data_IF_804298553368
#
_entry.id   IF_804298553368
#
_cell.length_a   1.000
_cell.length_b   1.000
_cell.length_c   1.000
_cell.angle_alpha   90.00
_cell.angle_beta   90.00
_cell.angle_gamma   90.00
#
_symmetry.space_group_name_H-M   'P 1'
#
loop_
_entity.id
_entity.type
_entity.pdbx_description
1 polymer ?
#
# COMPACT_ATOMS: atom_id res chain seq x y z
N UNK A 1 1.54 -59.08 1.23
CA UNK A 1 0.00 -58.47 1.35
C UNK A 1 -0.06 -56.85 0.71
N UNK A 2 -0.52 -57.22 -0.59
CA UNK A 2 -0.46 -56.12 -1.36
C UNK A 2 -2.08 -55.54 -1.59
N UNK A 3 -2.68 -54.31 -0.48
CA UNK A 3 -4.13 -53.81 -0.25
C UNK A 3 -3.57 -52.90 -1.47
N UNK A 4 -4.95 -53.38 -2.51
CA UNK A 4 -5.39 -52.29 -3.49
C UNK A 4 -6.03 -51.12 -3.24
N UNK A 5 -6.00 -49.67 -3.72
CA UNK A 5 -7.14 -49.24 -3.29
C UNK A 5 -7.77 -48.84 -4.83
N UNK A 6 -9.28 -48.54 -4.34
CA UNK A 6 -10.19 -48.23 -5.54
C UNK A 6 -10.08 -47.22 -6.11
N UNK A 7 -10.61 -46.61 -7.35
CA UNK A 7 -10.87 -45.55 -8.36
C UNK A 7 -11.75 -44.64 -7.85
N UNK A 8 -12.02 -43.47 -7.44
CA UNK A 8 -12.68 -42.80 -6.70
C UNK A 8 -13.03 -41.70 -8.53
N UNK A 9 -14.29 -41.52 -8.33
CA UNK A 9 -14.81 -41.14 -9.56
C UNK A 9 -15.02 -39.53 -9.81
N UNK A 10 -14.78 -39.10 -10.59
CA UNK A 10 -14.31 -37.70 -11.28
C UNK A 10 -15.94 -37.66 -11.51
N UNK A 11 -17.13 -36.64 -10.99
CA UNK A 11 -18.16 -36.03 -11.16
C UNK A 11 -18.10 -34.37 -11.30
N UNK A 12 -17.53 -34.22 -12.64
CA UNK A 12 -17.70 -32.29 -12.65
C UNK A 12 -19.34 -32.07 -12.80
N UNK A 13 -19.93 -31.18 -12.38
CA UNK A 13 -21.29 -30.08 -12.40
C UNK A 13 -21.55 -29.26 -14.12
N UNK A 14 -21.97 -29.64 -14.91
CA UNK A 14 -22.71 -29.47 -15.83
C UNK A 14 -23.11 -28.18 -15.76
N UNK A 15 -22.78 -26.76 -16.48
CA UNK A 15 -23.55 -25.39 -17.05
C UNK A 15 -24.95 -25.42 -17.10
N UNK A 16 -25.49 -24.86 -16.19
CA UNK A 16 -26.88 -25.11 -16.46
C UNK A 16 -27.37 -23.49 -17.61
N UNK A 17 -28.01 -23.16 -18.87
CA UNK A 17 -28.41 -22.77 -19.51
C UNK A 17 -29.73 -21.77 -18.54
N UNK A 18 -29.25 -20.57 -18.76
CA UNK A 18 -30.56 -19.51 -18.57
C UNK A 18 -30.92 -18.53 -19.60
N UNK A 19 -31.88 -18.75 -19.95
CA UNK A 19 -32.63 -17.78 -20.97
C UNK A 19 -33.01 -17.01 -20.67
N UNK A 20 -32.95 -15.70 -21.59
CA UNK A 20 -34.25 -14.72 -21.20
C UNK A 20 -34.08 -13.53 -21.37
N UNK A 21 -34.17 -12.66 -22.48
CA UNK A 21 -33.99 -12.11 -23.15
C UNK A 21 -35.39 -11.10 -23.28
N UNK A 22 -35.28 -9.93 -22.41
CA UNK A 22 -36.54 -8.78 -22.61
C UNK A 22 -36.16 -7.54 -23.22
N UNK A 23 -36.66 -7.42 -24.54
CA UNK A 23 -36.43 -6.12 -25.17
C UNK A 23 -36.70 -4.83 -24.76
N UNK A 24 -36.33 -3.43 -25.22
CA UNK A 24 -36.57 -2.49 -24.23
C UNK A 24 -37.78 -1.49 -24.94
N UNK A 25 -38.51 -1.14 -24.01
CA UNK A 25 -39.41 -0.23 -24.71
C UNK A 25 -38.95 1.58 -25.38
N UNK A 26 -40.07 1.88 -25.93
CA UNK A 26 -39.67 2.76 -26.62
C UNK A 26 -40.15 4.07 -26.10
N UNK A 27 -39.44 5.57 -26.85
CA UNK A 27 -39.55 6.99 -25.19
C UNK A 27 -40.73 7.21 -25.51
N UNK A 28 -41.17 8.05 -25.02
CA UNK A 28 -42.74 9.12 -25.04
C UNK A 28 -42.06 10.78 -24.64
N UNK A 29 -42.25 11.58 -25.40
CA UNK A 29 -42.78 12.55 -25.07
C UNK A 29 -42.37 13.51 -24.48
N UNK A 30 -41.85 14.50 -25.05
CA UNK A 30 -40.86 15.37 -24.38
C UNK A 30 -42.70 16.64 -24.55
N UNK A 31 -42.46 17.50 -23.57
CA UNK A 31 -42.90 18.87 -23.16
C UNK A 31 -42.30 20.10 -23.29
N UNK A 32 -43.23 20.96 -24.11
CA UNK A 32 -42.61 22.53 -24.34
C UNK A 32 -42.47 23.20 -22.95
N UNK A 33 -41.44 24.66 -22.92
CA UNK A 33 -41.19 25.59 -21.84
C UNK A 33 -42.30 26.47 -21.74
N UNK A 34 -42.46 26.77 -20.81
CA UNK A 34 -43.19 27.76 -19.82
C UNK A 34 -42.64 29.07 -19.80
N UNK A 35 -42.89 30.34 -20.01
CA UNK A 35 -42.28 31.16 -19.36
C UNK A 35 -42.40 31.76 -18.21
N UNK A 36 -41.68 32.64 -17.46
CA UNK A 36 -41.24 33.65 -16.49
C UNK A 36 -42.46 33.48 -15.21
N UNK A 37 -41.08 33.68 -14.59
CA UNK A 37 -41.26 35.02 -13.23
C UNK A 37 -39.78 35.35 -12.21
N UNK A 38 -39.53 35.99 -12.69
CA UNK A 38 -38.80 37.15 -11.56
C UNK A 38 -39.32 37.36 -10.24
N UNK A 39 -38.47 36.82 -9.28
CA UNK A 39 -38.98 37.84 -7.95
C UNK A 39 -37.41 37.88 -7.59
N UNK A 40 -36.60 38.97 -7.16
CA UNK A 40 -35.36 39.29 -6.70
C UNK A 40 -35.63 39.01 -5.06
N UNK A 41 -34.78 38.24 -4.68
CA UNK A 41 -34.59 38.32 -3.14
C UNK A 41 -32.76 38.16 -3.18
N UNK A 42 -32.16 39.03 -2.09
CA UNK A 42 -30.85 39.10 -2.08
C UNK A 42 -30.00 38.01 -1.82
N UNK A 43 -29.13 37.50 -2.53
CA UNK A 43 -28.01 36.51 -3.25
C UNK A 43 -27.57 36.18 -1.95
N UNK A 44 -27.63 35.21 -1.05
CA UNK A 44 -26.70 34.94 -0.02
C UNK A 44 -25.98 33.71 -0.77
N UNK A 45 -24.57 34.23 -1.06
CA UNK A 45 -23.61 33.44 -1.25
C UNK A 45 -23.31 32.57 -0.30
N UNK A 46 -23.58 31.18 -0.34
CA UNK A 46 -23.14 29.89 0.46
C UNK A 46 -21.98 30.49 1.14
N UNK A 47 -21.68 30.63 2.08
CA UNK A 47 -20.29 30.44 3.20
C UNK A 47 -19.61 29.21 2.52
N UNK A 48 -19.00 29.30 1.44
CA UNK A 48 -17.49 27.81 1.39
C UNK A 48 -17.20 27.82 2.95
N UNK A 49 -17.45 26.60 3.44
CA UNK A 49 -16.90 26.54 4.76
C UNK A 49 -15.57 25.61 4.28
N UNK A 50 -15.10 26.62 4.27
CA UNK A 50 -13.37 26.07 4.06
C UNK A 50 -12.55 25.28 4.84
N UNK A 51 -12.98 23.77 4.80
CA UNK A 51 -12.74 23.41 6.02
C UNK A 51 -10.84 23.25 6.03
N UNK A 52 -10.09 23.16 7.27
CA UNK A 52 -9.62 23.61 7.38
C UNK A 52 -8.35 22.88 6.18
N UNK A 53 -7.63 23.51 5.11
CA UNK A 53 -6.47 23.64 4.13
C UNK A 53 -5.81 22.44 5.09
N UNK A 54 -5.68 21.19 5.31
CA UNK A 54 -4.69 20.70 5.66
C UNK A 54 -3.12 20.99 5.05
N UNK A 55 -2.61 21.66 6.09
CA UNK A 55 -1.32 22.60 6.04
C UNK A 55 -0.35 21.45 4.74
N UNK A 56 0.08 22.27 3.74
CA UNK A 56 0.78 21.50 2.76
C UNK A 56 2.36 20.73 3.61
N UNK A 57 2.23 21.46 4.72
CA UNK A 57 3.97 21.38 5.29
C UNK A 57 3.83 20.10 6.23
N UNK A 58 2.55 19.48 6.85
CA UNK A 58 2.90 18.73 7.89
C UNK A 58 3.89 17.66 7.43
N UNK A 59 5.27 17.59 8.35
CA UNK A 59 5.63 16.79 8.31
C UNK A 59 5.54 15.10 8.37
N UNK A 60 6.08 14.40 7.49
CA UNK A 60 6.01 12.81 7.30
C UNK A 60 6.70 12.11 7.88
N UNK A 61 6.36 11.03 8.19
CA UNK A 61 6.81 9.65 9.19
C UNK A 61 6.80 8.49 8.43
N UNK A 62 8.01 8.18 7.46
CA UNK A 62 7.75 6.95 6.69
C UNK A 62 7.66 5.84 7.74
N UNK A 63 6.73 4.66 7.62
CA UNK A 63 7.23 3.45 8.32
C UNK A 63 7.14 2.04 6.88
N UNK A 64 7.83 1.81 7.06
CA UNK A 64 8.29 0.32 5.64
C UNK A 64 7.20 -0.78 6.40
N UNK A 65 5.98 -1.41 6.09
CA UNK A 65 5.89 -2.89 6.46
C UNK A 65 6.70 -3.80 5.30
N UNK A 66 7.62 -4.57 5.33
CA UNK A 66 8.08 -5.45 4.36
C UNK A 66 7.88 -7.50 4.40
N UNK A 67 7.54 -7.30 3.21
CA UNK A 67 7.00 -8.66 2.97
C UNK A 67 8.65 -9.69 3.15
N UNK A 68 8.43 -10.57 4.01
CA UNK A 68 10.00 -11.61 3.96
C UNK A 68 9.09 -13.12 3.83
N UNK A 69 8.07 -13.16 3.31
CA UNK A 69 7.50 -14.35 2.47
C UNK A 69 8.35 -15.47 1.53
N UNK A 70 8.23 -16.39 1.79
CA UNK A 70 9.23 -17.36 1.07
C UNK A 70 9.20 -16.90 -0.91
N UNK A 71 7.59 -16.15 -1.13
CA UNK A 71 7.82 -16.13 -2.46
C UNK A 71 8.82 -14.79 -2.63
N UNK A 72 9.05 -14.23 -1.53
CA UNK A 72 10.09 -12.41 -1.94
C UNK A 72 11.40 -13.44 -2.09
N UNK A 73 11.92 -14.70 -2.03
CA UNK A 73 13.30 -15.40 -2.63
C UNK A 73 13.19 -15.75 -4.27
N UNK A 74 11.47 -15.81 -4.42
CA UNK A 74 11.87 -16.20 -5.91
C UNK A 74 12.08 -15.51 -6.91
N UNK A 75 12.05 -15.90 -8.19
CA UNK A 75 12.75 -14.55 -9.17
C UNK A 75 11.99 -14.37 -9.72
N UNK A 76 12.22 -12.88 -9.66
CA UNK A 76 10.83 -11.71 -10.52
C UNK A 76 10.37 -12.30 -11.45
N UNK A 77 11.24 -12.70 -12.80
CA UNK A 77 10.12 -13.18 -13.84
C UNK A 77 9.98 -14.76 -13.60
N UNK A 78 10.17 -15.58 -12.86
CA UNK A 78 9.82 -17.20 -12.99
C UNK A 78 9.89 -17.61 -11.55
N UNK A 79 8.32 -17.83 -11.54
CA UNK A 79 8.00 -18.57 -9.78
C UNK A 79 8.55 -19.23 -9.04
N UNK A 80 9.28 -20.27 -10.22
CA UNK A 80 9.89 -21.42 -9.77
C UNK A 80 11.66 -20.96 -9.90
N UNK A 81 12.21 -20.19 -9.99
CA UNK A 81 13.83 -20.17 -9.91
C UNK A 81 14.30 -20.77 -8.82
N UNK A 82 14.03 -20.97 -7.80
CA UNK A 82 14.76 -21.75 -6.95
C UNK A 82 15.91 -21.70 -5.99
N UNK A 83 16.76 -20.90 -7.18
CA UNK A 83 17.83 -21.01 -6.69
C UNK A 83 18.33 -19.86 -6.35
N UNK A 84 18.40 -20.08 -4.61
CA UNK A 84 18.41 -18.65 -3.33
C UNK A 84 20.32 -18.50 -3.50
N UNK A 85 20.91 -17.61 -3.13
CA UNK A 85 20.26 -15.82 -3.32
C UNK A 85 20.30 -15.63 -4.84
N UNK A 86 19.49 -15.77 -5.66
CA UNK A 86 19.52 -15.02 -7.13
C UNK A 86 19.61 -13.73 -6.54
N UNK A 87 20.07 -12.95 -7.67
CA UNK A 87 20.03 -11.94 -7.34
C UNK A 87 19.24 -11.09 -8.39
N UNK A 88 18.39 -11.70 -9.14
CA UNK A 88 17.28 -11.34 -9.81
C UNK A 88 16.11 -11.31 -8.67
N UNK A 89 16.21 -11.96 -7.02
CA UNK A 89 14.72 -12.38 -6.73
C UNK A 89 14.03 -11.16 -6.52
N UNK A 90 13.04 -10.81 -5.42
CA UNK A 90 11.93 -10.27 -5.38
C UNK A 90 12.34 -9.58 -4.00
N UNK A 91 13.54 -10.22 -3.39
CA UNK A 91 13.96 -9.74 -2.25
C UNK A 91 15.08 -9.37 -2.62
N UNK A 92 16.38 -9.65 -3.40
CA UNK A 92 17.39 -8.69 -4.02
C UNK A 92 16.73 -7.24 -4.63
N UNK A 93 15.99 -7.51 -5.33
CA UNK A 93 15.17 -6.14 -6.36
C UNK A 93 14.96 -5.16 -5.35
N UNK A 94 13.97 -5.33 -3.99
CA UNK A 94 13.19 -4.63 -3.15
C UNK A 94 14.28 -4.19 -2.37
N UNK A 95 15.39 -5.28 -1.75
CA UNK A 95 17.08 -4.30 -0.77
C UNK A 95 17.42 -3.17 -2.02
N UNK A 96 17.41 -3.53 -3.46
CA UNK A 96 18.08 -2.52 -4.14
C UNK A 96 17.63 -1.34 -3.80
N UNK A 97 16.28 -1.54 -4.29
CA UNK A 97 15.38 0.03 -4.05
C UNK A 97 15.17 0.86 -2.83
N UNK A 98 15.42 -0.24 -1.44
CA UNK A 98 15.33 0.18 -0.39
C UNK A 98 16.65 1.10 -0.19
N UNK A 99 18.03 0.26 -0.19
CA UNK A 99 19.19 1.42 -0.68
C UNK A 99 19.25 2.84 -1.21
N UNK A 100 18.25 3.29 -2.16
CA UNK A 100 18.01 4.47 -2.62
C UNK A 100 16.85 5.16 -1.95
N UNK A 101 15.97 4.43 -1.37
CA UNK A 101 14.95 5.40 -0.88
C UNK A 101 15.37 5.89 0.39
N UNK A 102 16.15 4.88 1.06
CA UNK A 102 16.82 5.45 2.12
C UNK A 102 17.63 6.41 2.57
N UNK A 103 18.78 6.68 1.51
CA UNK A 103 19.61 7.61 1.12
C UNK A 103 18.70 8.64 0.70
N UNK A 104 17.51 8.89 0.07
CA UNK A 104 16.50 9.91 -0.49
C UNK A 104 16.31 10.37 1.07
N UNK A 105 15.84 10.04 1.97
CA UNK A 105 15.13 9.95 3.28
C UNK A 105 16.02 10.97 4.16
N UNK A 106 17.42 9.96 4.17
CA UNK A 106 18.74 11.08 5.20
C UNK A 106 19.15 12.11 4.92
N UNK A 107 19.14 11.94 3.30
CA UNK A 107 19.38 13.27 2.72
C UNK A 107 18.22 14.70 2.61
N UNK A 108 16.92 14.14 2.79
CA UNK A 108 16.19 15.09 2.83
C UNK A 108 15.96 15.99 5.09
N UNK A 109 16.25 15.18 5.59
CA UNK A 109 16.30 15.43 7.09
C UNK A 109 17.61 15.88 7.28
N UNK A 110 19.13 15.54 6.37
CA UNK A 110 20.06 16.80 6.52
C UNK A 110 20.07 18.04 5.95
N UNK A 111 19.00 17.78 5.15
CA UNK A 111 19.16 19.69 4.57
C UNK A 111 17.69 20.21 5.51
N UNK A 112 16.64 19.53 6.08
CA UNK A 112 15.80 20.26 7.48
C UNK A 112 16.17 20.11 8.50
N UNK A 113 17.66 19.85 8.80
CA UNK A 113 18.10 19.90 9.76
C UNK A 113 19.33 20.76 9.76
N UNK A 114 19.78 21.26 8.71
CA UNK A 114 20.82 22.31 8.36
C UNK A 114 19.99 23.72 8.30
N UNK A 115 18.75 23.64 8.85
CA UNK A 115 17.76 24.65 8.38
C UNK A 115 17.30 25.10 9.89
N UNK A 116 17.58 24.07 10.94
CA UNK A 116 16.73 23.81 12.48
C UNK A 116 17.79 23.61 13.27
N UNK A 117 18.71 24.67 12.90
CA UNK A 117 20.33 24.68 13.90
C UNK A 117 19.43 24.73 15.30
N UNK A 118 19.86 23.64 15.78
CA UNK A 118 19.33 23.28 17.60
C UNK A 118 18.68 22.42 18.22
N UNK A 119 18.92 20.86 18.34
CA UNK A 119 18.49 20.09 19.45
C UNK A 119 17.29 19.17 19.12
N UNK A 120 17.11 19.08 17.78
CA UNK A 120 15.77 17.83 17.84
C UNK A 120 17.28 16.44 17.65
N UNK A 121 16.74 15.27 18.26
CA UNK A 121 17.40 14.54 18.36
C UNK A 121 16.29 13.56 17.23
N UNK A 122 16.21 13.81 16.46
CA UNK A 122 15.63 13.27 15.01
C UNK A 122 15.99 11.78 14.44
N UNK A 123 15.35 11.07 15.07
CA UNK A 123 15.76 9.82 14.64
C UNK A 123 16.05 9.70 12.77
N UNK A 124 17.31 9.97 11.80
CA UNK A 124 17.20 9.70 10.81
C UNK A 124 17.00 8.51 9.78
N UNK A 125 16.24 8.32 9.83
CA UNK A 125 15.78 6.67 9.72
C UNK A 125 14.22 6.28 8.80
N UNK A 126 14.07 4.94 8.18
CA UNK A 126 12.91 4.40 7.65
C UNK A 126 12.51 3.65 9.01
N UNK A 127 11.27 3.45 9.85
CA UNK A 127 10.98 2.69 10.85
C UNK A 127 10.82 1.55 9.75
N UNK A 128 10.71 0.81 9.98
CA UNK A 128 10.63 -1.04 9.60
C UNK A 128 10.25 -1.86 10.38
N UNK A 129 9.26 -2.67 10.04
CA UNK A 129 8.85 -3.71 10.46
C UNK A 129 8.53 -4.74 9.11
N UNK A 130 9.03 -5.76 9.61
CA UNK A 130 8.89 -7.42 8.90
C UNK A 130 7.67 -7.89 8.79
N UNK A 131 6.53 -8.59 7.92
CA UNK A 131 6.11 -9.61 7.79
C UNK A 131 6.58 -10.55 7.21
N UNK A 132 5.87 -11.97 7.74
CA UNK A 132 5.93 -13.35 7.59
C UNK A 132 4.90 -14.40 8.21
N UNK A 133 5.16 -15.06 8.90
CA UNK A 133 3.92 -15.77 9.68
C UNK A 133 3.79 -15.10 10.76
N UNK A 134 4.57 -14.02 11.23
CA UNK A 134 4.79 -13.30 12.20
C UNK A 134 5.09 -12.17 12.34
N UNK A 135 5.21 -10.92 13.08
CA UNK A 135 6.04 -9.97 12.51
C UNK A 135 7.21 -9.86 12.84
N UNK A 136 8.24 -9.15 12.59
CA UNK A 136 9.60 -9.59 12.37
C UNK A 136 10.00 -7.39 12.90
N UNK A 137 10.66 -7.99 14.06
CA UNK A 137 11.40 -6.26 14.33
C UNK A 137 12.30 -6.12 13.55
N UNK A 138 12.20 -5.21 12.28
CA UNK A 138 13.56 -4.62 11.77
C UNK A 138 14.12 -3.08 12.67
N UNK A 139 13.69 -2.58 13.09
CA UNK A 139 13.59 -1.36 13.45
C UNK A 139 14.57 -0.58 12.20
N UNK A 140 15.11 0.57 12.98
CA UNK A 140 14.96 1.98 11.68
C UNK A 140 15.92 1.37 11.02
N UNK A 141 16.07 1.52 9.79
CA UNK A 141 16.88 1.59 8.81
C UNK A 141 17.65 3.15 8.29
N UNK A 142 19.11 2.63 7.92
CA UNK A 142 19.65 3.68 7.25
C UNK A 142 20.33 3.50 6.47
N UNK A 143 21.38 4.23 5.94
CA UNK A 143 22.39 3.56 4.74
C UNK A 143 23.54 2.66 5.47
N UNK A 144 23.83 2.80 6.53
CA UNK A 144 24.89 2.26 7.45
C UNK A 144 24.30 1.28 8.07
N UNK A 145 22.96 0.89 8.20
CA UNK A 145 22.81 -0.99 8.83
C UNK A 145 21.71 -1.49 7.59
N UNK A 146 21.13 -0.88 7.05
CA UNK A 146 20.19 -1.59 5.73
C UNK A 146 21.00 -3.15 5.81
N UNK A 147 21.92 -3.17 5.04
CA UNK A 147 22.09 -4.71 4.20
C UNK A 147 22.47 -5.61 5.78
N UNK A 148 23.26 -4.95 6.61
CA UNK A 148 23.22 -5.83 7.81
C UNK A 148 22.13 -6.39 8.22
N UNK A 149 21.42 -5.00 8.99
CA UNK A 149 19.95 -5.38 9.08
C UNK A 149 18.94 -6.46 8.35
N UNK A 150 19.03 -6.35 7.04
CA UNK A 150 18.27 -7.19 6.15
C UNK A 150 18.69 -8.40 5.64
N UNK A 151 19.75 -8.98 5.70
CA UNK A 151 20.40 -10.05 5.80
C UNK A 151 20.82 -10.93 7.25
N UNK A 152 20.05 -10.25 8.14
CA UNK A 152 20.39 -10.70 10.01
C UNK A 152 19.17 -11.69 10.21
N UNK A 153 17.86 -11.20 9.26
CA UNK A 153 16.58 -11.50 9.29
C UNK A 153 16.47 -12.86 8.57
N UNK A 154 15.63 -13.41 8.95
CA UNK A 154 14.88 -14.92 8.72
C UNK A 154 14.12 -14.81 7.68
N UNK A 155 14.33 -14.96 6.34
CA UNK A 155 13.17 -14.99 5.27
C UNK A 155 12.27 -15.69 4.86
N UNK A 156 11.52 -16.39 4.87
CA UNK A 156 10.29 -17.39 4.35
C UNK A 156 8.88 -17.31 5.33
N UNK A 157 8.38 -18.47 5.07
CA UNK A 157 6.80 -18.40 5.67
C UNK A 157 5.43 -17.72 4.93
N UNK A 158 4.29 -17.35 5.34
CA UNK A 158 3.45 -17.13 5.00
C UNK A 158 3.49 -15.73 4.94
N UNK A 159 2.24 -14.62 4.09
CA UNK A 159 2.46 -13.40 4.42
C UNK A 159 0.79 -12.78 5.19
N UNK A 160 1.48 -12.69 6.75
CA UNK A 160 0.49 -12.17 7.70
C UNK A 160 1.07 -10.68 7.94
N UNK A 161 0.51 -9.45 6.68
CA UNK A 161 0.40 -8.00 7.00
C UNK A 161 -0.04 -7.96 8.73
N UNK A 162 -1.27 -8.11 9.06
CA UNK A 162 -1.92 -7.74 10.08
C UNK A 162 -0.89 -7.61 11.59
N UNK A 163 -0.40 -8.61 11.91
CA UNK A 163 0.57 -8.41 12.89
C UNK A 163 1.89 -7.26 13.06
N UNK A 164 2.57 -6.80 11.80
CA UNK A 164 3.42 -5.86 11.71
C UNK A 164 2.64 -4.59 11.97
N UNK A 165 1.19 -4.62 10.75
CA UNK A 165 0.65 -3.26 10.73
C UNK A 165 0.24 -2.97 12.39
N UNK A 166 0.49 -3.90 13.09
CA UNK A 166 -0.55 -3.60 14.76
C UNK A 166 1.14 -2.89 15.55
N UNK A 167 2.17 -3.39 15.12
CA UNK A 167 3.41 -2.92 15.62
C UNK A 167 3.74 -1.77 15.21
N UNK A 168 3.73 -1.58 13.88
CA UNK A 168 3.98 -0.12 13.42
C UNK A 168 3.32 0.31 14.28
N UNK A 169 2.06 0.80 14.22
CA UNK A 169 1.05 1.15 14.34
C UNK A 169 1.05 1.69 16.11
N UNK A 170 1.64 0.69 16.56
CA UNK A 170 1.59 0.78 18.44
C UNK A 170 3.18 2.02 18.40
N UNK A 171 4.08 1.35 17.81
CA UNK A 171 5.39 2.42 17.71
C UNK A 171 5.17 3.18 17.33
N UNK A 172 3.85 4.16 16.52
CA UNK A 172 3.88 5.11 15.99
C UNK A 172 3.27 5.72 16.81
N UNK A 173 2.25 5.37 17.44
CA UNK A 173 1.43 6.02 18.56
C UNK A 173 2.11 6.19 20.14
N UNK A 174 3.53 5.16 20.01
CA UNK A 174 4.26 5.77 21.28
C UNK A 174 4.77 6.68 21.21
N UNK A 175 5.44 6.87 19.68
CA UNK A 175 6.64 7.99 19.75
C UNK A 175 5.83 9.28 19.53
N UNK A 176 4.51 9.46 18.68
CA UNK A 176 4.07 10.35 18.59
C UNK A 176 2.16 10.92 19.00
N UNK A 177 1.96 9.83 19.87
CA UNK A 177 0.43 9.69 20.65
C UNK A 177 0.46 10.35 21.24
N UNK A 178 1.00 11.42 22.24
CA UNK A 178 0.86 12.27 23.06
C UNK A 178 1.26 14.03 22.45
N UNK A 179 1.30 13.78 21.74
CA UNK A 179 1.75 15.05 20.71
C UNK A 179 -0.08 15.79 20.11
N UNK A 180 -0.25 16.45 20.37
CA UNK A 180 -1.49 17.63 19.17
C UNK A 180 -1.77 17.06 18.22
N UNK A 181 -2.85 16.41 17.90
CA UNK A 181 -3.41 15.54 16.80
C UNK A 181 -2.85 16.61 15.44
N UNK A 182 -3.01 17.65 15.53
CA UNK A 182 -2.44 18.42 14.58
C UNK A 182 -1.11 18.76 14.57
N UNK A 183 -0.42 18.65 15.63
CA UNK A 183 1.14 18.39 15.30
C UNK A 183 1.89 17.52 15.26
N UNK A 184 0.97 16.09 15.24
CA UNK A 184 1.17 14.70 14.79
C UNK A 184 1.50 14.71 13.26
N UNK A 185 2.82 14.45 13.21
CA UNK A 185 3.24 14.17 11.80
C UNK A 185 2.38 12.94 10.82
N UNK A 186 2.31 13.09 9.60
CA UNK A 186 1.68 12.01 8.56
C UNK A 186 1.86 10.56 8.54
N UNK A 187 1.96 9.52 9.05
CA UNK A 187 1.93 8.47 8.72
C UNK A 187 1.99 8.02 7.37
N UNK A 188 2.87 7.55 6.77
CA UNK A 188 3.44 7.33 5.58
C UNK A 188 3.78 6.04 5.46
N UNK A 189 2.57 5.03 4.98
CA UNK A 189 2.95 3.55 4.97
C UNK A 189 3.20 2.96 3.78
N UNK A 190 4.64 2.61 3.75
CA UNK A 190 5.28 2.06 2.53
C UNK A 190 5.03 0.42 2.82
N UNK A 191 4.26 -0.16 2.33
CA UNK A 191 3.98 -1.86 1.75
C UNK A 191 4.79 -2.32 0.62
N UNK A 192 5.53 -3.18 0.84
CA UNK A 192 6.60 -3.68 -0.40
C UNK A 192 6.42 -5.24 0.03
N UNK A 193 5.99 -5.70 -0.92
CA UNK A 193 5.02 -7.07 -1.09
C UNK A 193 5.05 -8.22 -2.51
N UNK A 194 5.09 -8.98 -2.88
CA UNK A 194 4.92 -10.08 -4.10
C UNK A 194 3.26 -10.31 -4.15
N UNK A 195 2.21 -10.32 -2.72
CA UNK A 195 1.51 -11.11 -2.99
C UNK A 195 0.26 -10.28 -2.04
N UNK A 196 -1.01 -11.17 -2.38
CA UNK A 196 -1.98 -10.72 -1.29
C UNK A 196 -2.43 -11.26 0.01
N UNK A 197 -1.79 -10.43 0.98
CA UNK A 197 -1.98 -11.07 2.59
C UNK A 197 -2.73 -12.33 2.63
N UNK A 198 -2.45 -13.35 3.70
CA UNK A 198 -2.67 -14.30 3.84
C UNK A 198 -4.00 -13.96 4.91
N UNK A 199 -3.93 -12.56 5.12
CA UNK A 199 -5.06 -12.14 6.69
C UNK A 199 -5.59 -10.89 5.58
N UNK A 200 -5.98 -10.69 4.10
CA UNK A 200 -6.65 -9.85 4.03
C UNK A 200 -7.91 -9.30 3.97
N UNK A 201 -7.98 -10.25 4.34
CA UNK A 201 -9.89 -9.66 5.24
C UNK A 201 -9.85 -8.64 5.86
N UNK A 202 -8.62 -8.75 6.63
CA UNK A 202 -8.45 -8.15 8.16
C UNK A 202 -7.68 -6.78 7.69
N UNK A 203 -7.21 -6.66 6.69
CA UNK A 203 -6.45 -5.83 6.03
C UNK A 203 -7.28 -5.19 5.03
N UNK A 204 -7.54 -5.18 4.29
CA UNK A 204 -8.48 -4.75 3.14
C UNK A 204 -9.46 -3.43 4.03
N UNK A 205 -10.05 -3.39 5.05
CA UNK A 205 -10.69 -2.53 6.03
C UNK A 205 -9.63 -1.47 6.99
N UNK A 206 -8.46 -1.88 6.97
CA UNK A 206 -7.23 -1.08 7.25
C UNK A 206 -7.32 0.07 5.95
N UNK A 207 -6.76 -0.37 4.63
CA UNK A 207 -6.66 0.41 3.15
C UNK A 207 -8.06 1.51 3.71
N UNK A 208 -9.05 0.86 3.26
CA UNK A 208 -10.56 1.32 3.32
C UNK A 208 -10.58 2.26 3.99
N UNK A 209 -10.28 2.23 5.56
CA UNK A 209 -10.22 3.31 6.48
C UNK A 209 -8.94 4.55 6.47
N UNK A 210 -8.06 4.35 5.29
CA UNK A 210 -7.22 5.42 5.23
C UNK A 210 -7.45 6.81 5.47
N UNK A 211 -6.93 7.98 5.83
CA UNK A 211 -7.55 9.25 6.10
C UNK A 211 -5.72 10.17 5.59
N UNK A 212 -5.71 11.03 5.53
CA UNK A 212 -4.92 11.88 5.57
C UNK A 212 -4.07 12.25 6.58
N UNK A 213 -4.16 11.56 7.43
CA UNK A 213 -2.98 11.67 8.33
C UNK A 213 -2.78 10.23 8.62
N UNK A 214 -2.94 9.07 7.89
CA UNK A 214 -2.71 7.76 7.76
C UNK A 214 -2.74 7.50 6.11
N UNK A 215 -1.83 7.21 5.25
CA UNK A 215 -1.35 7.34 3.65
C UNK A 215 -0.79 5.82 3.68
N UNK A 216 -1.37 5.46 2.52
CA UNK A 216 -0.56 4.57 2.23
C UNK A 216 -0.75 4.14 0.91
N UNK A 217 1.42 3.93 1.01
CA UNK A 217 1.58 3.36 -0.90
C UNK A 217 1.87 1.67 -0.75
N UNK A 218 1.25 1.23 -1.28
CA UNK A 218 1.52 -0.40 -1.93
C UNK A 218 2.57 -0.57 -3.10
N UNK A 219 3.82 -0.79 -2.94
CA UNK A 219 4.16 -1.71 -3.60
C UNK A 219 4.67 -2.84 -3.99
N UNK A 220 3.71 -3.49 -5.69
CA UNK A 220 3.84 -4.73 -5.84
C UNK A 220 4.92 -5.03 -6.60
N UNK A 221 5.69 -6.18 -6.00
CA UNK A 221 6.84 -6.64 -7.06
C UNK A 221 6.70 -7.92 -7.86
N UNK A 222 6.92 -8.33 -8.65
CA UNK A 222 6.17 -9.39 -9.26
C UNK A 222 5.67 -9.70 -11.15
N UNK A 223 5.39 -10.44 -11.23
CA UNK A 223 4.56 -10.85 -13.11
C UNK A 223 3.78 -12.19 -13.02
N UNK A 224 3.34 -12.28 -13.87
CA UNK A 224 2.21 -13.00 -14.24
C UNK A 224 0.52 -13.17 -13.46
N UNK A 225 -0.24 -14.08 -13.56
CA UNK A 225 -1.37 -13.95 -13.03
C UNK A 225 -1.91 -14.12 -11.86
N UNK A 226 -1.16 -14.51 -11.08
CA UNK A 226 -1.09 -14.24 -9.62
C UNK A 226 -0.76 -12.97 -9.19
N UNK A 227 0.17 -12.14 -9.87
CA UNK A 227 0.73 -10.58 -9.51
C UNK A 227 -0.61 -9.78 -9.96
N UNK A 228 -1.01 -10.00 -11.31
CA UNK A 228 -2.15 -9.07 -11.40
C UNK A 228 -3.62 -8.87 -10.81
N UNK A 229 -3.62 -10.46 -9.93
CA UNK A 229 -5.14 -10.80 -8.92
C UNK A 229 -4.55 -10.17 -7.50
N UNK A 230 -3.34 -10.29 -7.02
CA UNK A 230 -2.56 -9.44 -5.73
C UNK A 230 -3.00 -7.30 -6.24
N UNK A 231 -2.68 -7.17 -7.14
CA UNK A 231 -2.84 -5.49 -7.74
C UNK A 231 -4.01 -5.34 -8.11
N UNK A 232 -4.87 -6.19 -8.49
CA UNK A 232 -6.28 -6.07 -8.53
C UNK A 232 -6.80 -5.78 -7.31
N UNK A 233 -6.71 -6.83 -6.46
CA UNK A 233 -7.37 -6.91 -4.97
C UNK A 233 -6.49 -5.26 -3.81
N UNK A 234 -5.42 -4.80 -4.06
CA UNK A 234 -4.76 -3.85 -3.88
C UNK A 234 -5.80 -2.54 -4.41
N UNK A 235 -5.50 -2.45 -5.50
CA UNK A 235 -6.40 -1.52 -6.17
C UNK A 235 -8.00 -1.46 -5.73
N UNK A 236 -8.92 -2.31 -5.65
CA UNK A 236 -10.13 -2.67 -5.23
C UNK A 236 -10.15 -1.40 -3.73
N UNK A 237 -9.24 -2.01 -2.65
CA UNK A 237 -9.12 -1.34 -1.11
C UNK A 237 -8.63 0.21 -1.63
N UNK A 238 -7.77 0.36 -2.60
CA UNK A 238 -7.61 2.10 -2.70
C UNK A 238 -8.90 2.96 -3.58
N UNK A 239 -9.46 1.82 -4.03
CA UNK A 239 -10.84 2.27 -4.44
C UNK A 239 -12.12 2.86 -3.80
N UNK A 240 -12.09 1.53 -2.41
CA UNK A 240 -13.39 1.24 -1.52
C UNK A 240 -12.48 2.98 -1.09
N UNK A 241 -11.42 3.04 -0.65
CA UNK A 241 -11.55 4.23 0.35
C UNK A 241 -11.79 5.37 -0.35
N UNK A 242 -11.51 5.80 -1.84
CA UNK A 242 -11.51 6.77 -2.46
C UNK A 242 -13.25 7.07 -2.55
N UNK A 243 -14.01 6.17 -2.60
CA UNK A 243 -15.28 6.44 -2.51
C UNK A 243 -15.96 6.90 -1.13
N UNK A 244 -15.26 6.60 0.05
CA UNK A 244 -15.45 6.67 1.52
C UNK A 244 -15.20 8.52 1.10
N UNK A 245 -14.17 9.03 0.98
CA UNK A 245 -13.17 10.42 0.58
C UNK A 245 -14.74 11.78 0.47
N UNK A 246 -14.71 12.19 1.22
CA UNK A 246 -15.73 13.59 0.70
C UNK A 246 -15.35 14.48 -0.36
N UNK A 247 -14.30 14.52 -0.91
CA UNK A 247 -13.58 14.99 -2.08
C UNK A 247 -13.04 14.03 -3.03
N UNK A 248 -13.19 13.04 -2.94
CA UNK A 248 -13.17 11.70 -3.94
C UNK A 248 -11.59 11.66 -4.13
N UNK A 249 -10.65 12.06 -3.13
CA UNK A 249 -9.29 11.93 -2.75
C UNK A 249 -8.75 10.42 -2.29
N UNK A 250 -8.49 9.66 -2.63
CA UNK A 250 -7.51 8.10 -2.14
C UNK A 250 -6.49 8.87 -1.27
N UNK A 251 -6.27 8.07 0.00
CA UNK A 251 -5.09 7.97 0.61
C UNK A 251 -4.32 6.64 0.01
N UNK A 252 -4.92 5.74 -0.51
CA UNK A 252 -4.12 4.81 -0.66
C UNK A 252 -3.85 5.17 -2.26
N UNK A 253 -2.31 4.95 -2.42
CA UNK A 253 -1.74 4.74 -3.88
C UNK A 253 -1.22 3.35 -3.75
N UNK A 254 -2.01 2.78 -5.09
CA UNK A 254 -1.07 1.03 -5.33
C UNK A 254 -0.42 1.10 -6.67
N UNK A 255 1.08 0.95 -6.76
CA UNK A 255 2.02 0.63 -7.56
C UNK A 255 2.43 -0.53 -7.98
N UNK A 256 2.80 -1.17 -9.25
CA UNK A 256 3.13 -2.35 -9.60
C UNK A 256 4.41 -2.26 -10.19
N UNK A 257 5.63 -3.01 -10.20
CA UNK A 257 7.19 -3.16 -10.43
C UNK A 257 6.86 -4.86 -11.14
N UNK A 258 6.90 -4.60 -12.43
CA UNK A 258 7.29 -5.62 -13.31
C UNK A 258 8.91 -6.59 -13.28
N UNK A 259 8.51 -7.81 -13.29
CA UNK A 259 9.56 -8.50 -12.82
C UNK A 259 11.03 -8.34 -13.44
N UNK A 260 11.39 -7.44 -13.99
CA UNK A 260 12.85 -6.90 -14.62
C UNK A 260 13.35 -5.59 -14.54
N UNK A 261 12.57 -5.00 -13.26
CA UNK A 261 12.74 -3.63 -13.40
C UNK A 261 13.79 -3.19 -12.25
N UNK A 262 14.62 -2.17 -12.93
CA UNK A 262 16.03 -1.78 -11.97
C UNK A 262 15.47 -1.57 -11.06
N UNK A 263 16.15 -1.65 -9.40
CA UNK A 263 16.00 -1.41 -8.63
C UNK A 263 16.13 0.05 -8.41
N UNK A 264 17.09 0.79 -9.21
CA UNK A 264 17.37 2.29 -9.04
C UNK A 264 16.22 2.86 -9.92
N UNK A 265 15.30 2.32 -10.35
CA UNK A 265 13.65 3.16 -11.18
C UNK A 265 13.06 2.24 -10.00
N UNK A 266 12.91 1.52 -9.37
CA UNK A 266 11.98 1.49 -8.45
C UNK A 266 11.83 2.24 -7.28
N UNK A 267 13.63 2.90 -6.74
CA UNK A 267 13.75 3.68 -6.17
C UNK A 267 13.43 5.16 -6.16
N UNK A 268 13.67 5.56 -7.58
CA UNK A 268 13.05 6.78 -8.25
C UNK A 268 11.81 7.02 -7.67
N UNK A 269 10.62 5.68 -8.30
CA UNK A 269 9.29 5.87 -8.21
C UNK A 269 8.73 5.76 -7.11
N UNK A 270 9.34 4.98 -5.58
CA UNK A 270 9.14 5.04 -4.49
C UNK A 270 9.45 6.63 -3.72
N UNK A 271 10.38 7.23 -4.27
CA UNK A 271 11.16 8.40 -3.69
C UNK A 271 10.07 9.57 -3.84
N UNK A 272 9.65 9.71 -5.18
CA UNK A 272 8.22 10.02 -5.88
C UNK A 272 7.23 10.57 -4.80
N UNK A 273 6.46 8.70 -4.30
CA UNK A 273 5.50 8.70 -3.71
C UNK A 273 5.76 8.96 -2.30
N UNK A 274 6.41 8.67 -2.22
CA UNK A 274 7.05 8.97 -0.33
C UNK A 274 7.38 10.32 -0.22
N UNK A 275 8.64 10.61 -0.55
CA UNK A 275 9.00 12.07 -0.64
C UNK A 275 8.50 13.25 -1.11
#
# INVERSE_FOLDING_TARGET
MTEAFPPGGSGFPQPGEYGGFSQPGQPGGAPQPGERQETGGPSRTPRSEIGPAVSANRKKEPVLLLDLSTSMDWGAANENSGDYPDPNSRRAIVIGALHGLVRALESEDSEAAAEQAEGSDERGGLMAHGFANEHVEIGDLNTSNLERRLNSIQWGGRTYIMPAWRAALADYDEEFGDRDPDEQPVMEVLVLTDGEADDWMDFEPVLEKATAKRVFVVAIVGSGPKHDATLQAYQEGARKNQAQDKFGKSHVKVVSFDSVTDPDEIAADLITLVV
#
